data_IF_336574645055
#
_entry.id   IF_336574645055
#
_cell.length_a   1.000
_cell.length_b   1.000
_cell.length_c   1.000
_cell.angle_alpha   90.00
_cell.angle_beta   90.00
_cell.angle_gamma   90.00
#
_symmetry.space_group_name_H-M   'P 1'
#
loop_
_entity.id
_entity.type
_entity.pdbx_description
1 polymer ?
#
# COMPACT_ATOMS: atom_id res chain seq x y z
N UNK A 1 -3.39 3.50 -11.39
CA UNK A 1 -4.15 4.54 -10.46
C UNK A 1 -5.14 4.86 -10.49
N UNK A 2 -5.66 5.00 -12.04
CA UNK A 2 -7.21 5.99 -12.83
C UNK A 2 -7.95 4.58 -12.84
N UNK A 3 -7.34 3.39 -12.95
CA UNK A 3 -8.46 2.58 -12.91
C UNK A 3 -8.89 1.75 -11.34
N UNK A 4 -8.15 2.17 -10.51
CA UNK A 4 -8.09 1.81 -9.16
C UNK A 4 -9.87 2.63 -8.54
N UNK A 5 -9.91 4.31 -9.22
CA UNK A 5 -10.64 5.25 -8.94
C UNK A 5 -11.70 4.57 -9.69
N UNK A 6 -12.28 4.47 -10.91
CA UNK A 6 -13.06 3.75 -12.12
C UNK A 6 -13.41 2.18 -11.09
N UNK A 7 -12.89 1.80 -10.60
CA UNK A 7 -13.39 0.17 -10.44
C UNK A 7 -13.80 0.44 -8.94
N UNK A 8 -13.10 1.45 -8.01
CA UNK A 8 -13.91 0.86 -6.43
C UNK A 8 -15.37 1.26 -6.52
N UNK A 9 -15.86 2.74 -7.57
CA UNK A 9 -17.33 2.28 -7.74
C UNK A 9 -18.06 0.96 -8.66
N UNK A 10 -17.12 0.49 -9.02
CA UNK A 10 -18.05 -0.22 -10.31
C UNK A 10 -17.72 -1.62 -9.51
N UNK A 11 -16.78 -1.57 -8.19
CA UNK A 11 -16.91 -3.20 -7.88
C UNK A 11 -18.34 -3.37 -6.68
N UNK A 12 -18.86 -1.75 -6.24
CA UNK A 12 -20.04 -2.20 -5.40
C UNK A 12 -21.58 -2.30 -6.25
N UNK A 13 -21.03 -1.50 -7.44
CA UNK A 13 -22.10 -1.08 -8.45
C UNK A 13 -21.87 -2.90 -9.40
N UNK A 14 -21.36 -3.48 -9.66
CA UNK A 14 -20.99 -4.36 -10.68
C UNK A 14 -21.32 -5.77 -9.76
N UNK A 15 -20.84 -5.90 -8.97
CA UNK A 15 -20.64 -7.20 -7.54
C UNK A 15 -19.04 -7.28 -7.34
N UNK A 16 -18.39 -7.66 -6.13
CA UNK A 16 -17.23 -7.78 -5.93
C UNK A 16 -17.13 -9.03 -6.31
N UNK A 17 -17.99 -9.87 -6.39
CA UNK A 17 -17.78 -11.20 -7.05
C UNK A 17 -17.20 -11.33 -8.82
N UNK A 18 -18.06 -10.61 -9.54
CA UNK A 18 -17.37 -10.10 -10.98
C UNK A 18 -16.33 -9.83 -10.95
N UNK A 19 -16.69 -8.38 -10.23
CA UNK A 19 -15.46 -7.80 -10.74
C UNK A 19 -13.84 -8.16 -10.04
N UNK A 20 -14.06 -9.29 -9.43
CA UNK A 20 -12.40 -9.89 -9.09
C UNK A 20 -12.68 -11.01 -10.33
N UNK A 21 -13.42 -11.68 -10.52
CA UNK A 21 -13.13 -12.27 -11.75
C UNK A 21 -12.83 -11.86 -13.14
N UNK A 22 -13.51 -10.45 -13.54
CA UNK A 22 -12.92 -10.19 -14.83
C UNK A 22 -11.65 -9.43 -14.55
N UNK A 23 -11.20 -8.65 -13.48
CA UNK A 23 -9.87 -8.39 -13.11
C UNK A 23 -8.74 -9.39 -13.45
N UNK A 24 -9.29 -10.63 -12.54
CA UNK A 24 -7.97 -11.46 -12.40
C UNK A 24 -8.05 -12.71 -14.09
N UNK A 25 -9.25 -12.57 -14.73
CA UNK A 25 -9.03 -12.82 -16.03
C UNK A 25 -8.42 -11.77 -16.90
N UNK A 26 -8.65 -10.82 -17.23
CA UNK A 26 -7.87 -9.53 -17.86
C UNK A 26 -6.02 -9.77 -17.42
N UNK A 27 -5.80 -9.93 -16.13
CA UNK A 27 -4.68 -10.17 -15.45
C UNK A 27 -3.83 -11.54 -16.00
N UNK A 28 -4.37 -12.32 -15.96
CA UNK A 28 -3.87 -13.71 -16.44
C UNK A 28 -3.80 -13.49 -18.17
N UNK A 29 -4.89 -12.97 -19.13
CA UNK A 29 -4.52 -12.56 -20.41
C UNK A 29 -3.63 -11.62 -20.37
N UNK A 30 -3.31 -10.44 -19.91
CA UNK A 30 -2.26 -9.57 -20.28
C UNK A 30 -0.79 -10.20 -19.37
N UNK A 31 -1.04 -11.34 -18.38
CA UNK A 31 0.38 -11.68 -18.46
C UNK A 31 0.93 -13.05 -19.69
N UNK A 32 -0.39 -13.52 -20.11
CA UNK A 32 0.14 -14.26 -21.20
C UNK A 32 0.75 -13.47 -23.04
N UNK A 33 0.21 -11.91 -22.72
CA UNK A 33 0.86 -11.23 -23.90
C UNK A 33 2.74 -11.15 -23.78
N UNK A 34 3.02 -11.01 -22.21
CA UNK A 34 4.39 -11.00 -22.22
C UNK A 34 5.08 -12.14 -22.97
N UNK A 35 4.63 -13.10 -24.27
CA UNK A 35 5.21 -14.03 -24.52
C UNK A 35 5.38 -13.43 -25.99
N UNK A 36 4.71 -12.44 -26.45
CA UNK A 36 4.71 -11.65 -27.73
C UNK A 36 4.74 -10.31 -27.32
N UNK A 37 6.63 -9.39 -27.85
CA UNK A 37 6.46 -8.07 -27.50
C UNK A 37 7.37 -8.13 -28.21
N UNK A 38 6.97 -7.46 -29.65
CA UNK A 38 7.60 -6.97 -31.10
C UNK A 38 8.29 -5.69 -30.87
N UNK A 39 7.45 -4.87 -29.98
CA UNK A 39 8.42 -3.64 -29.79
C UNK A 39 7.90 -2.88 -28.68
N UNK A 40 8.90 -1.38 -28.06
CA UNK A 40 8.70 -0.99 -27.05
C UNK A 40 7.28 -0.55 -26.45
N UNK A 41 6.61 -0.28 -27.70
CA UNK A 41 5.30 0.82 -27.14
C UNK A 41 3.93 -0.22 -27.47
N UNK A 42 4.57 -1.65 -28.19
CA UNK A 42 3.81 -2.98 -26.78
C UNK A 42 4.04 -3.37 -26.17
N UNK A 43 5.35 -3.59 -25.69
CA UNK A 43 5.49 -3.46 -24.16
C UNK A 43 4.64 -2.68 -23.15
N UNK A 44 4.88 -1.34 -23.29
CA UNK A 44 4.03 -0.06 -22.70
C UNK A 44 2.68 -0.26 -22.38
N UNK A 45 2.12 -0.73 -23.77
CA UNK A 45 0.52 -1.57 -24.01
C UNK A 45 -0.17 -2.35 -22.67
N UNK A 46 0.75 -3.10 -22.89
CA UNK A 46 0.85 -4.72 -22.28
C UNK A 46 1.16 -4.04 -20.68
N UNK A 47 1.84 -3.23 -20.20
CA UNK A 47 2.37 -3.02 -19.23
C UNK A 47 1.47 -2.34 -18.55
N UNK A 48 0.91 -1.17 -18.81
CA UNK A 48 -0.86 -0.46 -18.61
C UNK A 48 -1.85 -1.02 -18.41
N UNK A 49 -2.17 -2.10 -19.71
CA UNK A 49 -3.53 -3.33 -19.30
C UNK A 49 -2.82 -4.05 -18.26
N UNK A 50 -1.68 -4.19 -18.10
CA UNK A 50 -1.53 -5.58 -16.47
C UNK A 50 -1.66 -4.59 -15.79
N UNK A 51 -1.27 -3.79 -15.60
CA UNK A 51 -1.15 -2.30 -14.09
C UNK A 51 -3.27 -2.15 -13.70
N UNK A 52 -3.84 -2.00 -14.82
CA UNK A 52 -4.83 -1.88 -14.71
C UNK A 52 -5.90 -2.85 -14.25
N UNK A 53 -5.65 -3.98 -14.86
CA UNK A 53 -5.73 -5.75 -14.10
C UNK A 53 -5.53 -5.85 -12.58
N UNK A 54 -4.02 -5.53 -12.17
CA UNK A 54 -3.62 -5.52 -10.89
C UNK A 54 -4.37 -4.64 -10.15
N UNK A 55 -5.00 -3.15 -10.56
CA UNK A 55 -5.62 -2.26 -9.71
C UNK A 55 -6.78 -2.46 -9.81
N UNK A 56 -7.75 -3.43 -10.32
CA UNK A 56 -8.80 -3.73 -10.13
C UNK A 56 -9.08 -5.43 -9.65
N UNK A 57 -8.47 -6.47 -9.11
CA UNK A 57 -7.97 -7.34 -8.38
C UNK A 57 -7.63 -6.89 -7.03
N UNK A 58 -6.61 -6.21 -7.16
CA UNK A 58 -6.15 -5.76 -5.53
C UNK A 58 -6.84 -5.07 -4.80
N UNK A 59 -7.77 -4.29 -5.64
CA UNK A 59 -8.79 -3.11 -5.14
C UNK A 59 -10.06 -4.30 -4.60
N UNK A 60 -10.77 -4.92 -5.79
CA UNK A 60 -11.77 -6.29 -5.15
C UNK A 60 -11.16 -6.95 -4.02
N UNK A 61 -10.03 -7.80 -3.96
CA UNK A 61 -9.69 -8.75 -2.97
C UNK A 61 -9.27 -8.02 -1.60
N UNK A 62 -8.65 -6.72 -1.59
CA UNK A 62 -8.82 -6.16 -0.18
C UNK A 62 -10.22 -5.48 0.09
N UNK A 63 -11.24 -5.20 -0.03
CA UNK A 63 -12.37 -4.99 -0.02
C UNK A 63 -13.60 -6.36 -0.12
N UNK A 64 -13.25 -7.45 -0.29
CA UNK A 64 -14.05 -8.46 0.63
C UNK A 64 -13.05 -8.92 1.19
N UNK A 65 -11.96 -8.59 1.63
CA UNK A 65 -11.11 -8.83 2.78
C UNK A 65 -12.10 -8.60 4.00
N UNK A 66 -12.04 -6.80 3.36
CA UNK A 66 -12.36 -6.25 4.48
C UNK A 66 -13.93 -6.22 5.04
N UNK A 67 -14.55 -6.84 4.17
CA UNK A 67 -16.12 -7.24 4.62
C UNK A 67 -15.87 -8.62 5.13
N UNK A 68 -15.09 -9.73 5.30
CA UNK A 68 -14.95 -10.57 6.23
C UNK A 68 -14.80 -10.72 7.12
N UNK A 69 -13.81 -9.64 7.62
CA UNK A 69 -13.37 -9.58 8.64
C UNK A 69 -14.19 -8.63 10.04
N UNK A 70 -14.49 -8.96 11.02
CA UNK A 70 -15.06 -8.81 11.87
C UNK A 70 -14.87 -7.16 12.54
N UNK A 71 -15.83 -6.71 13.19
CA UNK A 71 -15.52 -5.04 13.19
C UNK A 71 -14.63 -4.53 14.55
N UNK A 72 -14.69 -5.76 15.01
CA UNK A 72 -13.84 -5.71 16.38
C UNK A 72 -12.07 -6.21 16.22
N UNK A 73 -12.11 -6.55 15.25
CA UNK A 73 -11.40 -7.29 14.59
C UNK A 73 -10.11 -6.67 13.22
N UNK A 74 -10.90 -5.42 12.92
CA UNK A 74 -10.34 -5.11 11.68
C UNK A 74 -8.88 -4.59 11.73
N UNK A 75 -8.06 -4.25 12.74
CA UNK A 75 -6.39 -3.92 12.79
C UNK A 75 -5.65 -5.01 12.55
N UNK A 76 -5.80 -6.42 13.47
CA UNK A 76 -5.47 -7.48 13.22
C UNK A 76 -5.90 -8.44 11.97
N UNK A 77 -7.02 -8.23 11.33
CA UNK A 77 -6.82 -9.48 10.09
C UNK A 77 -6.39 -8.49 8.50
N UNK A 78 -6.49 -6.91 8.67
CA UNK A 78 -5.86 -6.03 8.12
C UNK A 78 -4.24 -6.44 7.74
N UNK A 79 -3.96 -6.54 8.77
CA UNK A 79 -2.72 -6.65 9.03
C UNK A 79 -1.84 -7.73 9.04
N UNK A 80 -2.63 -9.05 8.98
CA UNK A 80 -2.66 -10.33 8.30
C UNK A 80 -2.56 -10.52 7.19
N UNK A 81 -3.68 -10.30 6.47
CA UNK A 81 -3.76 -10.22 5.17
C UNK A 81 -2.72 -9.90 4.13
N UNK A 82 -2.15 -7.97 5.27
CA UNK A 82 -1.08 -7.44 4.73
C UNK A 82 0.46 -7.84 4.73
N UNK A 83 0.16 -9.04 5.33
CA UNK A 83 1.74 -9.90 5.41
C UNK A 83 1.73 -10.43 4.14
N UNK A 84 0.75 -10.86 3.50
CA UNK A 84 0.87 -11.43 1.96
C UNK A 84 1.74 -10.52 0.89
N UNK A 85 0.71 -8.82 1.17
CA UNK A 85 1.70 -8.43 -0.15
C UNK A 85 3.36 -8.24 1.21
N UNK A 86 3.45 -8.25 1.61
CA UNK A 86 5.20 -7.75 2.34
C UNK A 86 6.11 -9.23 2.01
N UNK A 87 5.12 -10.09 1.90
CA UNK A 87 6.34 -11.63 1.41
C UNK A 87 6.31 -11.33 0.61
N UNK A 88 5.11 -11.10 -0.89
CA UNK A 88 5.56 -11.27 -2.29
C UNK A 88 6.60 -9.69 -2.50
N UNK A 89 6.65 -8.73 -1.82
CA UNK A 89 7.26 -7.81 -2.23
C UNK A 89 8.75 -7.95 -1.43
N UNK A 90 8.76 -8.77 -0.89
CA UNK A 90 10.22 -9.39 -0.17
C UNK A 90 10.59 -10.41 -1.63
N UNK A 91 10.03 -12.12 -1.26
CA UNK A 91 10.23 -12.79 -2.16
C UNK A 91 10.08 -13.06 -3.81
N UNK A 92 9.04 -11.66 -4.23
CA UNK A 92 9.36 -11.52 -5.51
C UNK A 92 10.47 -11.03 -6.49
N UNK A 93 10.94 -9.67 -6.08
CA UNK A 93 12.16 -9.32 -6.63
C UNK A 93 13.34 -9.84 -6.40
N UNK A 94 13.85 -10.80 -5.64
CA UNK A 94 14.63 -11.94 -5.23
C UNK A 94 14.63 -13.25 -6.05
N UNK A 95 13.21 -13.87 -6.19
CA UNK A 95 13.37 -14.86 -7.20
C UNK A 95 13.75 -14.47 -8.60
N UNK A 96 13.30 -13.25 -8.73
CA UNK A 96 13.45 -12.31 -10.21
C UNK A 96 14.92 -12.33 -10.81
N UNK A 97 15.68 -11.72 -9.42
CA UNK A 97 16.81 -11.64 -9.88
C UNK A 97 17.71 -12.83 -9.85
N UNK A 98 17.41 -13.99 -8.96
CA UNK A 98 17.88 -15.03 -8.92
C UNK A 98 17.44 -15.95 -10.43
N UNK A 99 16.20 -15.78 -10.96
CA UNK A 99 16.05 -16.53 -12.29
C UNK A 99 16.26 -16.10 -13.19
N UNK A 100 16.52 -15.00 -13.33
CA UNK A 100 17.01 -14.42 -14.97
C UNK A 100 18.55 -14.71 -15.05
N UNK A 101 19.13 -14.97 -13.68
CA UNK A 101 20.76 -15.19 -13.87
C UNK A 101 20.96 -16.69 -14.15
N UNK A 102 20.19 -18.09 -13.89
CA UNK A 102 19.89 -19.34 -14.21
C UNK A 102 18.85 -19.67 -15.48
N UNK A 103 18.25 -18.85 -15.91
CA UNK A 103 17.17 -18.91 -16.49
C UNK A 103 16.71 -18.18 -17.80
N UNK A 104 15.67 -18.42 -18.66
CA UNK A 104 15.55 -17.47 -19.59
C UNK A 104 14.11 -16.50 -19.02
N UNK A 105 13.89 -15.21 -19.83
CA UNK A 105 13.00 -14.34 -19.26
C UNK A 105 11.48 -15.13 -20.16
N UNK A 106 11.46 -16.18 -21.12
CA UNK A 106 10.27 -17.35 -21.27
C UNK A 106 9.84 -17.91 -20.06
N UNK A 107 11.08 -18.56 -19.13
CA UNK A 107 10.23 -19.28 -17.97
C UNK A 107 10.16 -18.56 -16.98
N UNK A 108 10.71 -17.23 -16.86
CA UNK A 108 9.99 -16.30 -15.72
C UNK A 108 8.76 -15.94 -16.38
N UNK A 109 8.33 -15.55 -17.13
CA UNK A 109 6.73 -15.52 -17.93
C UNK A 109 5.85 -16.28 -17.98
N UNK A 110 6.41 -18.16 -17.94
CA UNK A 110 5.55 -19.32 -18.01
C UNK A 110 5.27 -19.15 -16.15
N UNK A 111 6.35 -19.17 -15.39
CA UNK A 111 5.73 -18.93 -14.24
C UNK A 111 5.29 -18.06 -13.28
N UNK A 112 5.23 -17.16 -13.90
CA UNK A 112 3.94 -15.79 -13.77
C UNK A 112 2.73 -16.39 -13.81
N UNK A 113 2.26 -17.00 -15.60
CA UNK A 113 1.37 -17.10 -15.94
C UNK A 113 0.91 -18.19 -15.06
N UNK A 114 1.55 -19.58 -14.56
CA UNK A 114 0.90 -20.69 -14.13
C UNK A 114 0.48 -20.18 -12.18
N UNK A 115 1.24 -19.13 -11.57
CA UNK A 115 0.81 -18.16 -10.63
C UNK A 115 -0.81 -17.71 -10.76
N UNK A 116 -0.44 -17.23 -11.41
CA UNK A 116 -1.96 -16.00 -11.70
C UNK A 116 -2.70 -16.94 -12.31
N UNK A 117 -2.69 -18.38 -12.88
CA UNK A 117 -3.82 -19.05 -13.40
C UNK A 117 -4.05 -19.81 -11.89
N UNK A 118 -3.42 -20.20 -11.26
CA UNK A 118 -3.52 -21.32 -9.69
C UNK A 118 -4.22 -20.34 -9.07
N UNK A 119 -3.48 -18.69 -8.83
CA UNK A 119 -4.69 -17.75 -8.54
C UNK A 119 -6.36 -17.74 -8.67
N UNK A 120 -6.41 -17.82 -10.12
CA UNK A 120 -7.81 -17.90 -10.83
C UNK A 120 -8.57 -18.92 -10.44
N UNK A 121 -8.07 -20.37 -10.54
CA UNK A 121 -8.78 -21.31 -10.05
C UNK A 121 -9.30 -20.74 -8.68
N UNK A 122 -8.18 -20.77 -8.10
CA UNK A 122 -8.62 -20.30 -6.63
C UNK A 122 -9.78 -19.16 -5.93
N UNK A 123 -9.97 -18.52 -7.01
CA UNK A 123 -10.80 -17.66 -6.92
C UNK A 123 -12.31 -17.76 -7.58
N UNK A 124 -12.25 -18.97 -8.45
CA UNK A 124 -13.43 -19.42 -9.13
C UNK A 124 -14.07 -20.56 -7.97
N UNK A 125 -12.97 -20.96 -7.09
CA UNK A 125 -13.46 -22.07 -5.82
C UNK A 125 -13.79 -21.05 -4.71
N UNK A 126 -13.83 -19.68 -4.12
CA UNK A 126 -14.08 -19.30 -2.85
C UNK A 126 -15.49 -18.54 -3.51
N UNK A 127 -16.04 -19.44 -2.15
CA UNK A 127 -17.27 -18.21 -2.13
C UNK A 127 -17.64 -17.00 -1.34
N UNK A 128 -18.19 -16.17 -2.39
CA UNK A 128 -17.85 -14.59 -2.07
C UNK A 128 -19.25 -13.83 -1.76
N UNK A 129 -19.70 -13.79 -0.66
CA UNK A 129 -21.05 -12.87 0.00
C UNK A 129 -20.99 -11.25 -0.80
N UNK A 130 -22.10 -11.15 -1.40
CA UNK A 130 -22.36 -9.74 -2.17
C UNK A 130 -23.15 -9.08 -1.08
N UNK A 131 -22.60 -7.71 -1.29
CA UNK A 131 -23.47 -6.72 -0.25
C UNK A 131 -24.63 -6.70 -1.51
N UNK A 132 -25.92 -6.83 -0.99
CA UNK A 132 -27.43 -6.13 -1.49
C UNK A 132 -27.25 -4.19 -1.43
N UNK A 133 -27.08 -4.02 -2.15
CA UNK A 133 -27.54 -2.47 -2.37
C UNK A 133 -28.85 -2.49 -2.07
N UNK A 134 -29.48 -1.19 -1.57
CA UNK A 134 -31.19 -0.62 -2.14
C UNK A 134 -30.95 -0.03 -2.97
N UNK A 135 -31.84 0.51 -3.53
CA UNK A 135 -32.61 0.36 -4.71
C UNK A 135 -32.55 1.92 -4.78
N UNK A 136 -32.52 3.28 -3.50
CA UNK A 136 -31.62 4.51 -3.89
C UNK A 136 -30.18 4.33 -3.48
N UNK A 137 -29.68 3.57 -2.90
CA UNK A 137 -28.30 3.43 -3.13
C UNK A 137 -27.76 3.14 -4.00
N UNK A 138 -27.54 2.43 -4.92
CA UNK A 138 -27.67 2.04 -6.31
C UNK A 138 -28.06 3.40 -7.40
N UNK A 139 -29.08 4.25 -6.93
CA UNK A 139 -29.16 5.13 -7.94
C UNK A 139 -28.92 6.32 -7.54
N UNK A 140 -28.24 6.62 -6.12
CA UNK A 140 -26.78 7.56 -5.78
C UNK A 140 -25.58 7.26 -5.92
N UNK A 141 -25.38 5.80 -6.19
CA UNK A 141 -23.90 5.16 -6.95
C UNK A 141 -23.96 5.43 -8.27
N UNK A 142 -24.87 5.53 -8.96
CA UNK A 142 -25.05 5.65 -10.33
C UNK A 142 -25.03 7.12 -11.16
N UNK A 143 -25.13 7.88 -10.03
CA UNK A 143 -25.04 9.45 -10.72
C UNK A 143 -23.29 9.58 -10.93
N UNK A 144 -23.32 10.76 -11.42
CA UNK A 144 -22.13 11.17 -12.61
C UNK A 144 -21.62 12.40 -11.52
N UNK A 145 -21.38 11.98 -9.94
CA UNK A 145 -21.10 12.93 -8.81
C UNK A 145 -19.36 12.44 -8.41
N UNK A 146 -18.63 13.57 -7.93
CA UNK A 146 -16.86 13.48 -7.54
C UNK A 146 -17.20 12.58 -6.29
N UNK A 147 -18.35 12.17 -5.42
CA UNK A 147 -18.68 11.59 -3.77
C UNK A 147 -19.03 10.00 -4.31
N UNK A 148 -18.93 9.49 -5.83
CA UNK A 148 -19.26 8.19 -5.87
C UNK A 148 -17.84 8.03 -6.47
N UNK A 149 -16.68 8.52 -6.32
CA UNK A 149 -15.40 7.88 -6.95
C UNK A 149 -14.19 8.59 -5.69
N UNK A 150 -14.68 9.26 -5.16
CA UNK A 150 -14.11 9.73 -3.58
C UNK A 150 -14.57 9.40 -2.10
N UNK A 151 -14.18 9.02 -1.81
CA UNK A 151 -14.54 9.01 -0.04
C UNK A 151 -14.09 10.38 0.71
N UNK A 152 -14.93 11.04 1.13
CA UNK A 152 -14.24 12.21 2.02
C UNK A 152 -14.19 12.09 3.42
N UNK A 153 -14.64 11.09 3.91
CA UNK A 153 -14.52 10.54 5.09
C UNK A 153 -12.75 10.05 5.11
N UNK A 154 -12.17 9.27 4.10
CA UNK A 154 -10.79 9.24 4.47
C UNK A 154 -10.12 9.87 3.99
N UNK A 155 -9.92 11.17 3.50
CA UNK A 155 -9.22 12.13 2.90
C UNK A 155 -8.03 12.42 3.40
N UNK A 156 -8.33 12.22 4.88
CA UNK A 156 -7.22 13.25 5.89
C UNK A 156 -6.23 12.19 5.91
N UNK A 157 -6.72 11.15 5.90
CA UNK A 157 -5.96 9.63 5.81
C UNK A 157 -5.45 9.23 4.63
N UNK A 158 -5.75 9.22 3.43
CA UNK A 158 -5.28 9.43 2.29
C UNK A 158 -4.16 10.74 1.80
N UNK A 159 -4.65 12.28 2.42
CA UNK A 159 -2.97 12.65 2.17
C UNK A 159 -2.07 12.60 2.92
N UNK A 160 -2.27 12.38 4.33
CA UNK A 160 -1.42 11.76 4.60
C UNK A 160 -0.43 10.39 4.18
N UNK A 161 -1.55 9.75 3.37
CA UNK A 161 -0.71 8.57 2.79
C UNK A 161 0.32 8.52 1.67
N UNK A 162 -0.59 10.49 0.90
CA UNK A 162 -0.04 10.34 0.02
C UNK A 162 1.64 10.69 0.02
N UNK A 163 1.74 11.88 1.08
CA UNK A 163 2.93 12.39 1.88
C UNK A 163 4.76 10.99 2.15
N UNK A 164 2.97 10.16 2.88
CA UNK A 164 3.92 8.88 3.46
C UNK A 164 4.58 8.21 2.15
N UNK A 165 4.00 7.90 1.15
CA UNK A 165 4.11 7.43 -0.25
C UNK A 165 5.33 7.94 -0.63
N UNK A 166 5.19 9.21 -0.66
CA UNK A 166 6.51 10.10 -1.71
C UNK A 166 7.29 10.13 -0.65
N UNK A 167 7.71 9.81 0.32
CA UNK A 167 8.67 10.00 1.45
C UNK A 167 9.34 8.98 1.27
N UNK A 168 8.48 7.82 1.13
CA UNK A 168 9.07 6.39 1.17
C UNK A 168 9.16 5.95 -0.66
N UNK A 169 9.04 6.74 -1.62
CA UNK A 169 9.47 6.57 -3.01
C UNK A 169 11.15 7.25 -2.83
N UNK A 170 11.70 7.51 -1.94
CA UNK A 170 12.99 8.01 -1.38
C UNK A 170 13.77 6.90 -1.70
N UNK A 171 13.51 5.64 -0.58
CA UNK A 171 14.28 4.54 -0.19
C UNK A 171 14.03 3.83 -1.72
N UNK A 172 13.01 3.69 -1.92
CA UNK A 172 13.03 2.74 -3.42
C UNK A 172 13.63 2.61 -4.69
N UNK A 173 13.58 4.29 -5.12
CA UNK A 173 14.21 4.73 -5.92
C UNK A 173 16.21 4.94 -5.90
N UNK A 174 16.05 5.81 -4.58
CA UNK A 174 17.59 6.36 -4.99
C UNK A 174 18.40 5.42 -3.60
N UNK A 175 17.73 4.59 -3.07
CA UNK A 175 18.73 3.31 -2.05
C UNK A 175 20.02 2.92 -3.10
N UNK A 176 19.79 2.25 -4.08
CA UNK A 176 20.49 1.29 -4.73
C UNK A 176 21.78 2.31 -5.22
N UNK A 177 21.22 3.29 -5.92
CA UNK A 177 22.39 4.58 -6.28
C UNK A 177 23.12 5.07 -5.33
N UNK A 178 22.60 5.42 -4.01
CA UNK A 178 23.50 5.74 -2.73
C UNK A 178 24.09 5.01 -2.10
N UNK A 179 24.05 3.69 -2.12
CA UNK A 179 24.71 2.53 -1.46
C UNK A 179 25.87 2.68 -2.46
N UNK A 180 25.53 2.43 -3.57
CA UNK A 180 26.80 2.64 -4.42
C UNK A 180 27.78 3.75 -4.11
N UNK A 181 27.19 4.44 -4.44
CA UNK A 181 27.89 6.08 -3.92
C UNK A 181 28.51 5.96 -2.60
N UNK A 182 28.49 6.02 -1.66
CA UNK A 182 28.85 5.42 -0.60
C UNK A 182 29.82 3.82 -0.13
N UNK A 183 29.88 3.22 -0.94
CA UNK A 183 30.43 1.15 -1.21
C UNK A 183 29.91 0.86 -0.27
N UNK A 184 28.32 0.62 0.07
CA UNK A 184 27.75 0.12 1.00
C UNK A 184 26.78 -1.04 0.63
N UNK A 185 26.90 -1.20 -1.11
CA UNK A 185 25.98 -2.09 -2.04
C UNK A 185 25.75 -3.59 -1.13
N UNK A 186 26.22 -3.85 -0.46
CA UNK A 186 25.94 -4.95 0.35
C UNK A 186 24.89 -5.02 1.34
N UNK A 187 25.42 -3.74 1.70
CA UNK A 187 23.94 -3.53 2.94
C UNK A 187 22.96 -3.13 1.93
N UNK A 188 22.58 -2.37 1.76
CA UNK A 188 21.84 -1.51 0.45
C UNK A 188 20.95 -3.48 -0.25
N UNK A 189 21.38 -3.98 -0.16
CA UNK A 189 21.12 -5.55 -0.71
C UNK A 189 19.63 -6.05 0.48
N UNK A 190 20.38 -6.00 1.65
CA UNK A 190 19.97 -6.67 2.58
C UNK A 190 19.08 -5.70 3.24
N UNK A 191 19.12 -4.41 3.09
CA UNK A 191 18.33 -3.21 3.49
C UNK A 191 16.74 -3.97 3.82
N UNK A 192 16.59 -4.73 1.96
CA UNK A 192 15.02 -4.75 2.19
C UNK A 192 14.38 -6.45 2.45
N UNK A 193 15.76 -6.86 2.98
CA UNK A 193 15.24 -8.24 3.38
C UNK A 193 14.96 -7.75 5.07
N UNK A 194 16.09 -7.00 5.72
CA UNK A 194 15.24 -6.56 7.05
C UNK A 194 14.40 -5.62 7.05
N UNK A 195 13.55 -4.79 6.39
CA UNK A 195 12.34 -4.04 6.12
C UNK A 195 11.19 -5.42 6.02
N UNK A 196 11.49 -6.23 5.04
CA UNK A 196 10.84 -7.40 5.00
C UNK A 196 10.37 -7.56 6.38
N UNK A 197 11.64 -8.10 6.68
CA UNK A 197 11.47 -9.25 8.13
C UNK A 197 10.79 -8.31 9.06
N UNK A 198 11.04 -7.22 9.65
CA UNK A 198 10.50 -6.33 10.52
C UNK A 198 9.65 -6.03 10.75
N UNK A 199 8.80 -6.16 8.82
CA UNK A 199 7.29 -5.90 8.89
C UNK A 199 6.60 -7.42 9.07
N UNK A 200 7.15 -8.59 8.89
CA UNK A 200 6.19 -9.53 8.92
C UNK A 200 6.48 -9.90 10.23
N UNK A 201 7.43 -9.57 11.17
CA UNK A 201 6.85 -9.42 12.07
C UNK A 201 5.93 -8.35 13.85
N UNK A 202 6.12 -7.23 13.02
CA UNK A 202 5.52 -6.22 13.68
C UNK A 202 3.84 -6.23 13.14
N UNK A 203 3.70 -6.44 11.89
CA UNK A 203 2.21 -6.31 11.52
C UNK A 203 0.99 -7.42 12.27
N UNK A 204 1.03 -8.48 12.84
CA UNK A 204 0.35 -8.80 13.57
C UNK A 204 0.45 -7.95 14.99
N UNK A 205 1.61 -7.79 15.61
CA UNK A 205 1.38 -6.87 16.83
C UNK A 205 0.86 -5.28 16.80
N UNK A 206 0.84 -4.91 15.54
CA UNK A 206 0.53 -3.38 15.44
C UNK A 206 -1.00 -3.65 15.52
N UNK A 207 -1.39 -4.78 14.69
CA UNK A 207 -2.88 -4.82 14.77
C UNK A 207 -3.74 -5.75 15.87
N UNK A 208 -3.59 -6.11 16.65
CA UNK A 208 -3.72 -6.31 18.18
C UNK A 208 -3.73 -4.95 18.61
N UNK A 209 -2.36 -4.21 18.80
CA UNK A 209 -2.46 -3.08 19.15
C UNK A 209 -3.39 -2.00 19.02
N UNK A 210 -3.94 -1.86 17.67
CA UNK A 210 -4.72 -1.18 17.13
C UNK A 210 -6.24 -1.49 17.15
N UNK A 211 -6.84 -2.62 17.68
CA UNK A 211 -8.01 -3.21 18.20
C UNK A 211 -8.57 -2.99 19.52
N UNK A 212 -7.04 -3.02 19.93
CA UNK A 212 -7.36 -3.05 21.69
C UNK A 212 -6.92 -1.37 22.42
N UNK A 213 -6.10 -0.69 21.86
CA UNK A 213 -5.73 0.45 22.26
C UNK A 213 -6.07 1.59 21.56
N UNK A 214 -6.31 1.35 19.95
CA UNK A 214 -6.61 2.41 19.16
C UNK A 214 -5.72 2.65 17.81
N UNK A 215 -6.42 3.38 17.00
CA UNK A 215 -5.14 3.78 15.89
C UNK A 215 -4.25 4.58 16.70
N UNK A 216 -4.41 5.57 17.25
CA UNK A 216 -3.42 6.42 17.76
C UNK A 216 -2.04 5.98 17.96
N UNK A 217 -2.14 4.39 18.71
CA UNK A 217 -1.13 4.19 19.33
C UNK A 217 -0.25 3.26 18.31
N UNK A 218 -0.82 3.22 17.53
CA UNK A 218 0.17 2.50 16.48
C UNK A 218 0.27 3.47 15.34
N UNK A 219 -0.17 4.41 15.03
CA UNK A 219 0.00 5.67 13.73
C UNK A 219 1.33 6.91 14.37
N UNK A 220 1.21 6.76 15.76
CA UNK A 220 2.14 8.05 16.13
C UNK A 220 3.52 7.65 16.01
N UNK A 221 3.92 6.20 16.46
CA UNK A 221 4.95 5.90 15.79
C UNK A 221 5.85 5.58 15.29
N UNK A 222 4.54 4.95 13.93
CA UNK A 222 4.73 5.04 12.39
C UNK A 222 5.36 6.12 12.01
N UNK A 223 4.71 7.16 11.64
CA UNK A 223 4.76 8.69 11.37
C UNK A 223 6.52 8.91 12.05
N UNK A 224 6.98 8.76 13.15
CA UNK A 224 8.21 8.96 13.98
C UNK A 224 9.49 7.91 13.11
N UNK A 225 9.00 6.20 13.26
CA UNK A 225 9.82 5.44 12.85
C UNK A 225 10.28 6.11 11.51
N UNK A 226 9.38 5.97 10.30
CA UNK A 226 9.64 6.37 9.24
C UNK A 226 10.71 7.75 9.21
N UNK A 227 10.21 8.91 9.52
CA UNK A 227 11.40 9.98 10.27
C UNK A 227 12.47 9.38 10.89
N UNK A 228 12.56 8.97 11.72
CA UNK A 228 13.82 8.59 12.60
C UNK A 228 14.72 7.55 10.79
N UNK A 229 14.04 6.65 10.37
CA UNK A 229 14.93 5.62 9.40
C UNK A 229 15.63 6.77 8.13
N UNK A 230 14.33 7.72 7.95
CA UNK A 230 14.96 8.35 6.57
C UNK A 230 15.81 9.70 7.04
N UNK A 231 16.14 9.99 8.35
CA UNK A 231 17.00 10.95 9.32
C UNK A 231 18.62 10.08 8.85
N UNK A 232 18.10 8.80 9.63
CA UNK A 232 19.37 7.84 9.88
C UNK A 232 20.26 7.44 8.55
N UNK A 233 19.17 7.41 7.00
CA UNK A 233 19.21 7.36 5.78
C UNK A 233 20.32 8.47 5.55
N UNK A 234 20.33 9.76 5.74
CA UNK A 234 20.57 11.12 5.26
C UNK A 234 22.21 11.35 6.33
N UNK A 235 22.34 10.58 7.39
CA UNK A 235 23.82 10.67 7.78
C UNK A 235 24.80 9.04 7.61
N UNK A 236 24.05 8.38 6.82
CA UNK A 236 24.46 6.92 6.70
C UNK A 236 25.88 6.87 6.44
N UNK A 237 27.12 6.56 7.38
CA UNK A 237 28.62 6.40 6.88
C UNK A 237 28.73 4.39 7.16
N UNK A 238 28.25 3.64 7.85
CA UNK A 238 28.13 2.69 8.18
C UNK A 238 27.14 1.24 7.61
N UNK A 239 27.76 0.63 7.23
CA UNK A 239 26.94 -0.58 7.38
C UNK A 239 25.40 -1.02 8.00
N UNK A 240 26.08 -1.16 9.80
CA UNK A 240 24.93 -0.75 10.14
C UNK A 240 23.53 0.13 10.37
N UNK A 241 24.49 1.19 10.57
CA UNK A 241 23.25 2.39 10.42
C UNK A 241 22.37 2.64 9.04
N UNK A 242 22.76 1.90 7.85
CA UNK A 242 22.23 1.80 6.84
C UNK A 242 20.77 0.22 7.03
N UNK A 243 21.40 -0.66 7.45
CA UNK A 243 20.60 -1.76 7.78
C UNK A 243 19.71 -1.45 9.10
N UNK A 244 19.98 -0.52 10.35
CA UNK A 244 19.10 -0.06 11.50
C UNK A 244 18.13 0.83 10.74
N UNK A 245 18.15 1.50 10.04
CA UNK A 245 17.65 2.72 8.51
C UNK A 245 16.39 1.70 8.29
N UNK A 246 16.49 0.57 7.80
CA UNK A 246 15.46 -0.84 7.17
C UNK A 246 14.69 -0.68 8.16
N UNK A 247 14.98 -1.12 9.38
CA UNK A 247 14.15 -1.39 10.32
C UNK A 247 13.01 0.09 10.83
N UNK A 248 13.47 1.19 10.93
CA UNK A 248 12.67 2.10 11.57
C UNK A 248 11.77 2.34 10.02
N UNK A 249 12.31 2.49 8.66
CA UNK A 249 11.45 2.68 7.60
C UNK A 249 10.43 1.27 7.18
N UNK A 250 10.37 0.14 7.76
CA UNK A 250 10.12 -1.12 7.83
C UNK A 250 9.04 -0.78 8.89
N UNK A 251 9.52 -0.51 10.73
CA UNK A 251 8.12 0.02 10.96
C UNK A 251 7.45 1.48 11.04
N UNK A 252 8.18 2.35 10.10
CA UNK A 252 6.81 3.33 9.83
C UNK A 252 6.53 2.82 8.70
N UNK A 253 6.71 3.27 7.27
CA UNK A 253 5.64 2.71 6.33
C UNK A 253 5.11 1.69 6.11
N UNK A 254 6.07 0.55 6.16
CA UNK A 254 5.34 -0.72 6.28
C UNK A 254 4.43 -1.17 6.92
N UNK A 255 4.08 -0.32 8.91
CA UNK A 255 3.07 -0.43 9.07
C UNK A 255 2.07 0.49 9.24
N UNK A 256 2.24 1.70 8.64
CA UNK A 256 1.39 2.46 7.91
C UNK A 256 0.50 2.01 7.40
N UNK A 257 1.06 1.77 5.92
CA UNK A 257 0.36 0.92 4.68
C UNK A 257 -1.25 0.07 5.04
N UNK A 258 -0.77 -0.73 6.59
CA UNK A 258 -2.34 -1.51 6.43
C UNK A 258 -3.01 -0.70 7.69
N UNK A 259 -2.25 -0.31 8.55
CA UNK A 259 -2.97 0.60 9.35
C UNK A 259 -3.82 1.53 9.10
N UNK A 260 -3.47 2.55 8.12
CA UNK A 260 -3.91 3.25 7.15
C UNK A 260 -5.48 2.85 6.36
N UNK A 261 -5.24 2.00 5.68
CA UNK A 261 -5.94 1.01 5.39
C UNK A 261 -7.26 0.72 6.30
N UNK A 262 -6.85 -0.22 7.56
CA UNK A 262 -7.70 -0.05 8.38
C UNK A 262 -8.37 1.07 9.29
N UNK A 263 -7.79 1.88 9.22
CA UNK A 263 -8.64 3.69 9.69
C UNK A 263 -9.75 3.59 8.40
N UNK A 264 -9.31 3.51 7.50
CA UNK A 264 -9.96 3.74 5.69
C UNK A 264 -11.58 3.16 6.43
N UNK A 265 -11.60 1.58 6.68
CA UNK A 265 -12.57 1.24 6.95
C UNK A 265 -13.30 0.81 7.88
N UNK A 266 -12.90 1.26 9.06
CA UNK A 266 -13.36 1.77 9.79
C UNK A 266 -14.47 3.01 10.06
N UNK A 267 -13.79 3.75 9.23
CA UNK A 267 -14.64 5.33 9.10
C UNK A 267 -15.64 5.30 7.96
N UNK A 268 -15.38 4.11 7.28
CA UNK A 268 -16.42 4.26 6.25
C UNK A 268 -17.83 2.90 6.19
N UNK A 269 -19.31 3.33 5.92
CA UNK A 269 -20.08 2.46 6.04
C UNK A 269 -19.67 1.16 4.73
N UNK A 270 -20.38 -0.24 5.01
CA UNK A 270 -19.87 -1.56 4.57
C UNK A 270 -19.92 -1.41 2.66
N UNK A 271 -20.95 -0.50 2.48
CA UNK A 271 -21.27 -0.19 0.84
C UNK A 271 -20.43 0.52 0.55
N UNK A 272 -19.45 1.17 0.97
CA UNK A 272 -18.28 2.06 0.01
C UNK A 272 -17.31 1.92 0.38
N UNK A 273 -17.11 0.95 0.86
CA UNK A 273 -15.33 0.02 1.26
C UNK A 273 -14.45 0.06 0.45
N UNK A 274 -14.75 0.07 -0.90
CA UNK A 274 -14.15 -0.01 -2.45
C UNK A 274 -14.01 1.26 -2.52
N UNK A 275 -14.89 2.42 -2.38
CA UNK A 275 -14.99 3.49 -2.89
C UNK A 275 -13.52 4.14 -2.13
N UNK A 276 -13.73 4.11 -0.57
CA UNK A 276 -12.65 4.57 0.53
C UNK A 276 -11.20 3.85 0.28
N UNK A 277 -11.53 2.78 -0.19
CA UNK A 277 -10.10 1.66 -0.47
C UNK A 277 -9.51 2.40 -1.67
N UNK A 278 -9.99 2.43 -2.69
CA UNK A 278 -9.30 3.11 -3.92
C UNK A 278 -9.18 4.36 -3.56
N UNK A 279 -9.62 5.37 -2.98
CA UNK A 279 -9.41 6.73 -2.53
C UNK A 279 -7.78 6.82 -2.08
N UNK A 280 -7.85 5.93 -0.72
CA UNK A 280 -6.67 5.42 -0.02
C UNK A 280 -5.46 4.76 -1.07
N UNK A 281 -5.43 3.93 -1.63
CA UNK A 281 -4.53 3.35 -2.28
C UNK A 281 -4.48 3.99 -3.37
N UNK A 282 -4.79 4.77 -3.99
CA UNK A 282 -4.42 6.15 -5.24
C UNK A 282 -3.72 7.37 -4.51
N UNK A 283 -4.09 7.44 -3.45
CA UNK A 283 -3.37 8.13 -2.70
C UNK A 283 -2.14 7.93 -2.37
N UNK A 284 -1.67 7.02 -2.03
CA UNK A 284 -0.12 6.19 -1.64
C UNK A 284 0.50 5.97 -3.18
N UNK A 285 -0.04 5.10 -3.84
CA UNK A 285 0.38 5.41 -5.56
C UNK A 285 1.32 6.22 -6.28
N UNK A 286 0.18 7.72 -6.00
CA UNK A 286 0.86 8.73 -6.37
C UNK A 286 1.57 9.24 -5.99
N UNK A 287 1.84 9.31 -4.76
CA UNK A 287 2.97 9.62 -3.32
C UNK A 287 3.88 9.08 -4.00
N UNK A 288 3.94 7.45 -4.39
CA UNK A 288 5.54 6.52 -4.91
C UNK A 288 5.58 6.78 -6.37
N UNK A 289 4.22 7.51 -7.33
CA UNK A 289 4.43 7.70 -8.26
C UNK A 289 5.17 9.06 -8.54
N UNK A 290 4.81 10.19 -8.13
CA UNK A 290 5.26 11.16 -8.39
C UNK A 290 6.58 11.49 -7.48
N UNK A 291 6.95 10.85 -6.35
CA UNK A 291 7.86 11.23 -5.70
C UNK A 291 9.08 11.18 -6.49
N UNK A 292 9.58 10.12 -7.15
CA UNK A 292 10.87 9.88 -7.40
C UNK A 292 11.48 10.71 -8.76
N UNK A 293 9.69 11.55 -9.34
CA UNK A 293 10.34 12.58 -10.27
C UNK A 293 10.40 13.92 -9.34
N UNK A 294 10.03 14.62 -8.69
CA UNK A 294 9.91 15.55 -8.17
C UNK A 294 11.35 15.66 -6.86
N UNK A 295 11.51 13.95 -6.26
CA UNK A 295 13.10 14.41 -5.88
C UNK A 295 14.50 13.76 -7.08
N UNK A 296 13.88 13.23 -7.98
CA UNK A 296 14.86 13.39 -9.33
C UNK A 296 15.38 14.46 -9.70
N UNK A 297 14.41 15.60 -10.02
CA UNK A 297 14.76 16.42 -10.38
C UNK A 297 15.52 17.37 -9.16
N UNK A 298 15.07 17.54 -7.91
CA UNK A 298 16.22 17.60 -6.99
C UNK A 298 17.19 17.17 -6.84
N UNK A 299 17.42 15.87 -7.24
CA UNK A 299 19.18 15.51 -7.14
C UNK A 299 19.94 16.11 -8.03
N UNK A 300 19.85 17.05 -8.96
CA UNK A 300 20.80 17.96 -9.64
C UNK A 300 21.02 19.24 -8.60
N UNK A 301 20.28 19.46 -7.60
CA UNK A 301 20.76 20.47 -6.86
C UNK A 301 21.13 19.90 -5.41
N UNK A 302 20.64 18.95 -4.80
CA UNK A 302 20.66 18.17 -3.31
C UNK A 302 21.94 17.11 -3.85
N UNK A 303 22.06 16.56 -2.25
CA UNK A 303 23.15 15.41 -2.25
C UNK A 303 22.12 14.15 -1.99
N UNK A 304 22.55 12.67 -2.29
CA UNK A 304 21.35 11.65 -1.46
C UNK A 304 21.11 11.92 0.23
N UNK A 305 22.46 12.36 0.84
CA UNK A 305 21.67 12.70 2.27
C UNK A 305 21.20 13.51 2.36
N UNK A 306 21.01 14.95 1.67
CA UNK A 306 19.91 15.97 1.81
C UNK A 306 18.40 15.70 0.87
N UNK A 307 18.55 14.58 0.15
CA UNK A 307 16.73 14.24 -0.42
C UNK A 307 16.16 13.52 0.53
N UNK A 308 17.01 12.55 1.47
CA UNK A 308 16.66 11.99 2.84
C UNK A 308 15.92 12.55 3.85
N UNK A 309 17.66 13.69 3.80
CA UNK A 309 16.45 14.79 4.96
C UNK A 309 15.61 15.71 5.32
N UNK A 310 15.36 15.95 3.76
CA UNK A 310 13.88 16.47 3.23
C UNK A 310 12.96 15.37 3.33
N UNK A 311 13.15 14.25 2.72
CA UNK A 311 11.79 12.69 2.96
C UNK A 311 11.60 12.57 4.42
N UNK A 312 12.78 12.49 5.51
CA UNK A 312 12.30 12.82 6.65
C UNK A 312 11.58 13.88 7.25
N UNK A 313 11.53 14.74 6.62
CA UNK A 313 10.95 16.81 7.05
C UNK A 313 9.39 16.39 6.60
N UNK A 314 9.13 15.54 5.50
CA UNK A 314 8.00 15.22 5.37
C UNK A 314 7.29 14.23 6.38
N UNK A 315 7.95 13.53 6.59
CA UNK A 315 7.09 12.43 7.43
C UNK A 315 7.07 12.85 8.91
N UNK A 316 8.05 14.09 9.32
CA UNK A 316 7.56 14.90 10.39
C UNK A 316 6.04 15.56 10.55
N UNK A 317 6.41 16.03 8.74
CA UNK A 317 4.83 16.88 8.49
C UNK A 317 3.99 16.32 9.01
N UNK A 318 3.51 14.80 7.93
CA UNK A 318 2.86 14.01 7.89
C UNK A 318 2.07 13.72 9.48
N UNK A 319 3.20 13.12 10.71
CA UNK A 319 2.51 13.29 12.25
C UNK A 319 1.91 14.41 12.58
N UNK A 320 2.38 15.91 12.20
CA UNK A 320 1.74 17.02 12.48
C UNK A 320 0.27 16.80 11.98
N UNK A 321 0.14 16.77 10.59
CA UNK A 321 -1.29 16.55 10.04
C UNK A 321 -1.66 15.86 10.77
N UNK A 322 -1.87 14.43 11.12
CA UNK A 322 -2.14 13.35 11.56
C UNK A 322 -2.98 14.11 13.11
N UNK A 323 -2.33 14.68 13.92
CA UNK A 323 -2.16 15.17 14.95
C UNK A 323 -3.24 16.35 15.16
N UNK A 324 -2.86 17.09 14.43
CA UNK A 324 -4.03 18.18 14.18
C UNK A 324 -5.48 17.50 13.26
N UNK A 325 -5.34 17.19 12.40
CA UNK A 325 -6.83 16.82 11.41
C UNK A 325 -7.76 15.24 12.26
N UNK A 326 -6.67 14.81 12.89
CA UNK A 326 -6.78 13.51 13.01
C UNK A 326 -7.26 13.29 14.19
N UNK A 327 -5.83 13.11 14.76
CA UNK A 327 -5.69 12.00 15.93
C UNK A 327 -5.98 12.54 17.30
N UNK A 328 -6.01 14.05 17.21
CA UNK A 328 -6.35 14.94 17.99
C UNK A 328 -7.71 14.82 19.08
N UNK A 329 -8.78 14.46 17.49
CA UNK A 329 -10.28 14.50 17.32
C UNK A 329 -10.70 13.43 18.34
N UNK A 330 -10.22 11.88 17.72
CA UNK A 330 -10.48 10.64 18.44
C UNK A 330 -9.94 10.88 19.80
N UNK A 331 -8.56 11.51 20.55
CA UNK A 331 -8.58 10.89 21.65
C UNK A 331 -9.38 12.01 22.55
N UNK A 332 -10.17 13.04 22.40
CA UNK A 332 -11.29 13.75 22.83
C UNK A 332 -12.72 12.75 22.87
N UNK A 333 -13.25 12.26 21.57
CA UNK A 333 -14.00 11.12 21.54
C UNK A 333 -14.17 10.30 22.94
N UNK A 334 -12.15 9.31 22.58
CA UNK A 334 -11.90 8.54 24.15
C UNK A 334 -12.14 8.60 25.02
N UNK A 335 -11.69 10.05 25.32
CA UNK A 335 -12.27 10.46 26.78
C UNK A 335 -13.49 10.80 27.43
N UNK A 336 -13.90 11.50 26.34
CA UNK A 336 -15.65 11.94 26.82
C UNK A 336 -16.28 10.02 27.06
N UNK A 337 -15.86 9.36 26.48
CA UNK A 337 -16.44 8.05 26.15
C UNK A 337 -16.38 7.25 27.83
N UNK A 338 -15.03 7.35 28.20
CA UNK A 338 -14.48 7.20 29.45
C UNK A 338 -15.68 7.80 30.38
N UNK A 339 -15.22 9.02 30.60
CA UNK A 339 -15.51 9.38 31.38
C UNK A 339 -17.46 9.15 31.63
N UNK A 340 -18.21 9.03 30.33
CA UNK A 340 -19.29 8.73 30.36
C UNK A 340 -19.34 6.68 31.00
N UNK A 341 -18.58 6.62 30.63
CA UNK A 341 -18.72 4.92 31.19
C UNK A 341 -18.51 4.54 32.83
N UNK A 342 -17.37 5.58 33.29
CA UNK A 342 -17.46 5.44 34.72
C UNK A 342 -18.03 6.38 35.69
N UNK A 343 -19.14 7.18 35.05
CA UNK A 343 -19.86 7.95 35.54
C UNK A 343 -21.27 7.29 36.24
#
# INVERSE_FOLDING_TARGET
>A
MLARLQFGKAIELYGRRKSLYGGIILYFVTTLLYFYIPNLAILFAIRFLNGMAYGIVSTATNTIVASCIPADKRGEGINYYGLSTSLAAAVGPFLGMFLIVVTNFTFIITLCAVLVGLCMIGCIALHIDEITLTSEQVAKMKAMSLDNYVEYRVMVISIIGFFMGFAYSSVLTFLAAYAREINLVQAGTFFFVVYAVVITITRPMTGVIFDHKGENYVLYPCYICLAIGLFLLSITGASWQLLLSGVFVGLGYGTFMSNGQAVCIKLTPSYRISVALSTYFVALDLGIGVGPYVLGSLHGLLTFPQLYAVAAIVAIACFAMYYIFYGRKINLINRAVRIYIHA
#
